data_IF_474416559760
#
_entry.id   IF_474416559760
#
_cell.length_a   1.000
_cell.length_b   1.000
_cell.length_c   1.000
_cell.angle_alpha   90.00
_cell.angle_beta   90.00
_cell.angle_gamma   90.00
#
_symmetry.space_group_name_H-M   'P 1'
#
loop_
_entity.id
_entity.type
_entity.pdbx_description
1 polymer ?
#
# COMPACT_ATOMS: atom_id res chain seq x y z
N UNK A 1 20.32 17.72 15.72
CA UNK A 1 21.10 17.21 14.60
C UNK A 1 20.20 15.84 13.97
N UNK A 2 19.35 16.14 12.71
CA UNK A 2 19.08 14.84 12.03
C UNK A 2 19.97 13.71 12.16
N UNK A 3 20.49 13.04 13.03
CA UNK A 3 21.26 11.79 12.36
C UNK A 3 20.63 10.72 11.46
N UNK A 4 21.53 10.64 10.54
CA UNK A 4 21.14 9.75 9.21
C UNK A 4 20.33 8.26 9.75
N UNK A 5 19.66 7.89 9.40
CA UNK A 5 18.87 6.80 9.20
C UNK A 5 19.99 5.66 9.44
N UNK A 6 20.87 5.82 8.31
CA UNK A 6 22.00 4.77 8.15
C UNK A 6 22.81 4.50 9.68
N UNK A 7 23.45 5.74 10.19
CA UNK A 7 24.03 5.88 11.19
C UNK A 7 23.30 4.94 12.77
N UNK A 8 22.26 5.48 13.00
CA UNK A 8 21.23 4.28 13.44
C UNK A 8 20.95 2.96 13.32
N UNK A 9 21.22 2.88 12.15
CA UNK A 9 21.19 0.97 11.70
C UNK A 9 22.32 0.87 11.75
N UNK A 10 23.50 0.99 12.01
CA UNK A 10 24.90 0.75 11.95
C UNK A 10 25.12 0.63 13.85
N UNK A 11 25.08 1.39 14.29
CA UNK A 11 25.03 1.56 15.75
C UNK A 11 24.22 0.11 16.78
N UNK A 12 22.76 0.22 15.94
CA UNK A 12 22.03 -1.40 15.98
C UNK A 12 22.66 -2.71 15.68
N UNK A 13 23.25 -2.99 14.41
CA UNK A 13 23.69 -3.80 14.06
C UNK A 13 25.35 -3.98 14.76
N UNK A 14 26.25 -3.25 15.40
CA UNK A 14 27.32 -3.34 15.88
C UNK A 14 27.33 -4.23 17.34
N UNK A 15 25.95 -3.94 17.86
CA UNK A 15 25.56 -4.67 19.33
C UNK A 15 25.10 -6.03 18.72
N UNK A 16 24.43 -6.14 17.83
CA UNK A 16 24.12 -7.70 17.48
C UNK A 16 25.11 -8.65 17.21
N UNK A 17 24.04 -10.08 17.86
CA UNK A 17 25.37 -11.46 17.39
C UNK A 17 25.26 -11.21 15.71
N UNK A 18 26.12 -12.23 15.30
CA UNK A 18 26.42 -12.33 13.82
C UNK A 18 25.41 -12.95 12.77
N UNK A 19 24.71 -13.55 13.28
CA UNK A 19 23.34 -14.53 13.18
C UNK A 19 22.28 -13.80 12.64
N UNK A 20 22.31 -12.74 13.65
CA UNK A 20 21.06 -11.62 13.53
C UNK A 20 21.65 -10.30 12.55
N UNK A 21 22.59 -10.39 12.33
CA UNK A 21 23.47 -9.33 11.62
C UNK A 21 23.11 -9.63 10.14
N UNK A 22 23.55 -10.94 10.21
CA UNK A 22 22.88 -11.77 8.40
C UNK A 22 21.60 -11.96 7.93
N UNK A 23 20.71 -12.11 8.86
CA UNK A 23 19.17 -11.89 8.89
C UNK A 23 18.92 -10.01 8.50
N UNK A 24 19.64 -9.19 8.97
CA UNK A 24 19.41 -7.73 9.06
C UNK A 24 19.88 -7.76 7.13
N UNK A 25 20.91 -8.22 6.99
CA UNK A 25 21.21 -7.92 6.02
C UNK A 25 20.85 -8.82 4.48
N UNK A 26 20.13 -9.80 4.72
CA UNK A 26 19.63 -10.21 3.87
C UNK A 26 17.86 -9.59 3.53
N UNK A 27 17.52 -9.04 4.40
CA UNK A 27 16.03 -8.16 4.69
C UNK A 27 16.42 -7.18 4.00
N UNK A 28 17.79 -6.51 4.26
CA UNK A 28 17.85 -5.46 3.15
C UNK A 28 17.82 -5.39 2.17
N UNK A 29 18.26 -6.62 1.85
CA UNK A 29 18.18 -6.91 0.59
C UNK A 29 17.17 -7.28 -0.58
N UNK A 30 16.18 -7.97 0.25
CA UNK A 30 14.98 -7.86 -0.52
C UNK A 30 14.35 -6.49 0.19
N UNK A 31 14.19 -5.72 0.51
CA UNK A 31 13.72 -4.25 0.33
C UNK A 31 14.12 -3.76 -0.63
N UNK A 32 15.39 -3.77 -0.69
CA UNK A 32 16.26 -2.95 -1.80
C UNK A 32 15.58 -3.79 -3.76
N UNK A 33 14.84 -5.11 -3.20
CA UNK A 33 14.77 -5.83 -4.54
C UNK A 33 13.33 -5.67 -4.59
N UNK A 34 12.56 -5.22 -3.71
CA UNK A 34 11.06 -4.91 -3.93
C UNK A 34 11.07 -4.00 -5.07
N UNK A 35 10.64 -3.96 -6.02
CA UNK A 35 10.73 -3.24 -7.31
C UNK A 35 9.10 -2.89 -6.73
N UNK A 36 9.04 -1.12 -7.38
CA UNK A 36 7.21 -1.24 -6.71
C UNK A 36 6.32 -2.13 -7.84
N UNK A 37 5.05 -2.79 -6.85
CA UNK A 37 4.64 -3.95 -6.94
C UNK A 37 3.10 -3.30 -7.56
N UNK A 38 2.59 -3.10 -8.46
CA UNK A 38 1.85 -2.82 -9.26
C UNK A 38 1.24 -2.75 -10.52
N UNK A 39 0.14 -2.28 -10.90
CA UNK A 39 -0.18 -2.58 -12.70
C UNK A 39 -0.02 -0.93 -12.76
N UNK A 40 1.07 -0.82 -13.85
CA UNK A 40 1.38 0.53 -14.49
C UNK A 40 0.15 1.20 -14.85
N UNK A 41 -0.42 2.19 -14.75
CA UNK A 41 -1.21 2.92 -14.82
C UNK A 41 -1.68 2.79 -16.19
N UNK A 42 -1.07 3.00 -17.11
CA UNK A 42 -1.12 2.83 -18.69
C UNK A 42 -2.01 1.56 -19.05
N UNK A 43 -2.01 0.31 -18.64
CA UNK A 43 -2.20 -0.64 -18.52
C UNK A 43 -4.27 -0.63 -18.01
N UNK A 44 -4.30 0.43 -17.47
CA UNK A 44 -5.16 0.15 -17.02
C UNK A 44 -6.19 1.19 -17.28
N UNK A 45 -5.95 1.84 -18.62
CA UNK A 45 -6.60 2.79 -19.30
C UNK A 45 -7.48 1.72 -20.25
N UNK A 46 -7.20 0.94 -20.53
CA UNK A 46 -8.39 0.05 -21.17
C UNK A 46 -9.79 -0.44 -19.96
N UNK A 47 -9.94 -0.42 -19.04
CA UNK A 47 -10.83 -0.77 -18.63
C UNK A 47 -11.67 1.32 -18.30
N UNK A 48 -11.15 2.46 -18.94
CA UNK A 48 -11.46 3.76 -18.78
C UNK A 48 -13.12 3.90 -19.89
N UNK A 49 -13.88 4.22 -18.92
CA UNK A 49 -15.18 3.93 -19.38
C UNK A 49 -16.12 2.39 -19.80
N UNK A 50 -15.64 0.89 -19.42
CA UNK A 50 -15.61 0.41 -20.10
C UNK A 50 -17.27 -0.13 -18.60
N UNK A 51 -17.50 0.52 -18.20
CA UNK A 51 -18.78 0.08 -17.04
C UNK A 51 -20.01 0.59 -18.15
N UNK A 52 -20.83 -0.31 -18.29
CA UNK A 52 -22.00 0.00 -19.18
C UNK A 52 -22.85 0.66 -18.41
N UNK A 53 -24.06 1.29 -19.33
CA UNK A 53 -24.77 2.42 -18.79
C UNK A 53 -25.79 2.13 -17.69
N UNK A 54 -25.93 0.66 -17.74
CA UNK A 54 -27.33 0.23 -17.00
C UNK A 54 -26.73 -0.39 -15.68
N UNK A 55 -25.21 -0.91 -16.05
CA UNK A 55 -24.97 -1.01 -14.16
C UNK A 55 -24.25 -0.13 -13.84
N UNK A 56 -24.06 1.21 -14.30
CA UNK A 56 -23.47 2.72 -13.99
C UNK A 56 -25.24 3.04 -13.24
N UNK A 57 -26.10 2.75 -13.85
CA UNK A 57 -27.30 3.08 -12.79
C UNK A 57 -27.61 2.20 -11.98
N UNK A 58 -27.14 0.86 -11.81
CA UNK A 58 -27.65 -0.06 -10.93
C UNK A 58 -26.99 0.33 -9.43
N UNK A 59 -25.24 0.95 -10.11
CA UNK A 59 -24.42 1.35 -8.95
C UNK A 59 -24.90 2.44 -8.20
N UNK A 60 -25.68 3.29 -8.95
CA UNK A 60 -26.38 4.65 -8.81
C UNK A 60 -27.14 4.65 -7.45
N UNK A 61 -28.29 3.52 -8.08
CA UNK A 61 -29.08 3.29 -6.83
C UNK A 61 -28.94 2.60 -5.65
N UNK A 62 -28.03 1.71 -5.63
CA UNK A 62 -27.40 1.13 -4.66
C UNK A 62 -27.15 2.04 -3.72
N UNK A 63 -26.01 3.13 -4.12
CA UNK A 63 -25.65 4.05 -3.23
C UNK A 63 -26.56 4.77 -2.69
N UNK A 64 -27.50 5.30 -3.13
CA UNK A 64 -28.48 5.83 -2.76
C UNK A 64 -29.24 5.42 -2.05
N UNK A 65 -29.59 3.80 -2.33
CA UNK A 65 -30.30 3.36 -1.24
C UNK A 65 -29.57 2.94 0.35
N UNK A 66 -28.30 2.63 0.53
CA UNK A 66 -27.56 1.96 1.24
C UNK A 66 -26.52 2.88 1.34
N UNK A 67 -25.82 3.98 1.01
CA UNK A 67 -24.93 4.57 1.29
C UNK A 67 -25.33 5.85 1.70
N UNK A 68 -25.88 6.67 1.15
CA UNK A 68 -26.75 7.99 1.27
C UNK A 68 -27.36 8.14 2.47
N UNK A 69 -27.94 7.70 3.19
CA UNK A 69 -28.34 7.22 4.42
C UNK A 69 -27.65 7.19 5.97
N UNK A 70 -27.12 8.28 6.35
CA UNK A 70 -26.37 8.68 7.02
C UNK A 70 -27.02 8.69 8.27
N UNK A 71 -27.36 7.57 8.99
CA UNK A 71 -27.89 7.36 10.37
C UNK A 71 -27.61 8.23 11.23
N UNK A 72 -27.56 9.15 11.85
CA UNK A 72 -26.95 10.34 12.87
C UNK A 72 -26.93 9.63 14.31
N UNK A 73 -27.71 8.43 14.32
CA UNK A 73 -28.03 7.95 15.82
C UNK A 73 -27.18 6.28 15.67
N UNK A 74 -26.66 6.16 14.63
CA UNK A 74 -26.25 4.48 14.73
C UNK A 74 -24.56 4.76 15.22
N UNK A 75 -24.18 5.75 15.82
CA UNK A 75 -22.94 5.53 16.09
C UNK A 75 -22.65 5.83 18.11
#
# INVERSE_FOLDING_TARGET
>A
MSTSIINKVIEQLTLMPQDLQLQVLEFARTLVKVEVRGTPGEELLSFAGSIPPDDLQLMREAIKQDCEQVDINEW
#
